data_IF_714759162020
#
_entry.id   IF_714759162020
#
_cell.length_a   1.000
_cell.length_b   1.000
_cell.length_c   1.000
_cell.angle_alpha   90.00
_cell.angle_beta   90.00
_cell.angle_gamma   90.00
#
_symmetry.space_group_name_H-M   'P 1'
#
loop_
_entity.id
_entity.type
_entity.pdbx_description
1 polymer ?
#
# COMPACT_ATOMS: atom_id res chain seq x y z
N UNK A 1 25.13 7.82 -12.61
CA UNK A 1 23.59 7.67 -13.37
C UNK A 1 22.61 9.21 -13.43
N UNK A 2 22.30 9.87 -14.10
CA UNK A 2 21.95 10.98 -14.33
C UNK A 2 20.37 10.81 -14.32
N UNK A 3 19.79 11.19 -12.97
CA UNK A 3 18.40 11.23 -12.92
C UNK A 3 17.79 12.22 -13.72
N UNK A 4 16.57 11.67 -14.57
CA UNK A 4 15.77 12.63 -15.03
C UNK A 4 14.38 13.16 -14.61
N UNK A 5 14.17 14.46 -14.56
CA UNK A 5 12.91 15.44 -13.80
C UNK A 5 11.61 14.91 -13.62
N UNK A 6 11.23 13.60 -14.86
CA UNK A 6 10.15 13.12 -14.35
C UNK A 6 10.00 11.71 -13.48
N UNK A 7 11.41 11.34 -13.10
CA UNK A 7 11.10 10.17 -11.89
C UNK A 7 11.48 11.02 -10.89
N UNK A 8 12.03 11.83 -10.87
CA UNK A 8 12.68 12.82 -9.54
C UNK A 8 11.10 13.65 -8.99
N UNK A 9 10.45 14.12 -9.98
CA UNK A 9 8.66 14.52 -9.46
C UNK A 9 8.05 13.52 -8.85
N UNK A 10 8.04 12.01 -9.51
CA UNK A 10 6.97 11.43 -9.12
C UNK A 10 7.74 10.54 -7.58
N UNK A 11 8.85 11.03 -7.07
CA UNK A 11 9.25 10.57 -5.96
C UNK A 11 9.51 11.36 -4.89
N UNK A 12 9.54 12.80 -4.91
CA UNK A 12 9.41 13.94 -4.02
C UNK A 12 8.30 13.91 -2.81
N UNK A 13 6.98 13.40 -2.84
CA UNK A 13 5.98 12.76 -1.89
C UNK A 13 7.20 12.14 -1.12
N UNK A 14 7.01 10.80 -1.95
CA UNK A 14 8.05 9.75 -0.51
C UNK A 14 9.45 10.25 -0.02
N UNK A 15 10.25 11.11 -1.28
CA UNK A 15 11.05 11.72 -0.31
C UNK A 15 10.89 13.32 0.75
N UNK A 16 10.22 13.44 0.53
CA UNK A 16 9.05 14.19 1.80
C UNK A 16 8.82 13.48 3.53
N UNK A 17 8.43 12.28 2.91
CA UNK A 17 7.91 11.55 4.03
C UNK A 17 8.97 10.56 4.57
N UNK A 18 10.30 10.50 3.85
CA UNK A 18 11.53 9.79 4.38
C UNK A 18 11.24 8.18 4.13
N UNK A 19 10.51 8.14 2.87
CA UNK A 19 10.11 6.39 2.66
C UNK A 19 10.88 6.07 1.79
N UNK A 20 12.03 7.00 1.13
CA UNK A 20 13.05 6.51 -0.28
C UNK A 20 13.84 5.58 0.74
N UNK A 21 14.83 4.45 0.14
CA UNK A 21 16.27 4.50 0.40
C UNK A 21 16.93 5.44 0.24
N UNK A 22 18.66 5.03 1.06
CA UNK A 22 19.48 6.11 1.16
C UNK A 22 19.75 6.60 -0.14
N UNK A 23 19.83 4.95 -0.64
CA UNK A 23 20.96 6.03 -2.12
C UNK A 23 19.42 6.47 -3.35
N UNK A 24 18.43 5.77 -3.37
CA UNK A 24 17.40 7.20 -3.73
C UNK A 24 17.44 8.33 -3.07
N UNK A 25 17.53 8.66 -2.17
CA UNK A 25 17.92 10.25 -1.51
C UNK A 25 18.78 10.96 -2.16
N UNK A 26 19.71 10.39 -1.71
CA UNK A 26 21.00 11.08 -1.96
C UNK A 26 21.08 11.86 -3.85
N UNK A 27 20.54 10.43 -5.00
CA UNK A 27 20.30 11.01 -5.82
C UNK A 27 19.30 12.00 -6.53
N UNK A 28 18.41 12.11 -5.53
CA UNK A 28 17.33 13.41 -5.88
C UNK A 28 17.79 14.27 -4.93
N UNK A 29 18.58 14.40 -3.93
CA UNK A 29 19.24 15.93 -3.40
C UNK A 29 20.51 16.47 -4.33
N UNK A 30 20.99 15.31 -4.83
CA UNK A 30 21.79 15.89 -6.25
C UNK A 30 21.19 16.87 -7.36
N UNK A 31 20.11 15.70 -7.54
CA UNK A 31 19.48 16.61 -8.75
C UNK A 31 18.75 18.14 -8.25
N UNK A 32 17.85 17.75 -6.99
CA UNK A 32 17.72 19.35 -7.07
C UNK A 32 18.55 20.48 -6.43
N UNK A 33 19.66 20.03 -6.19
CA UNK A 33 21.00 20.81 -5.90
C UNK A 33 21.13 22.05 -7.77
N UNK A 34 21.24 21.09 -8.94
CA UNK A 34 21.13 21.49 -10.36
C UNK A 34 19.26 22.07 -11.23
N UNK A 35 18.53 21.35 -10.65
CA UNK A 35 17.30 21.32 -10.98
C UNK A 35 15.92 22.04 -10.14
N UNK A 36 16.21 23.94 -10.30
CA UNK A 36 14.95 25.08 -9.90
C UNK A 36 14.13 24.20 -10.10
N UNK A 37 13.26 23.53 -11.21
CA UNK A 37 12.02 22.95 -11.59
C UNK A 37 11.69 22.01 -10.45
N UNK A 38 12.12 21.57 -10.30
CA UNK A 38 12.03 19.88 -8.83
C UNK A 38 12.18 20.51 -7.99
N UNK A 39 12.93 21.05 -7.48
CA UNK A 39 13.09 22.29 -6.38
C UNK A 39 12.02 22.65 -5.68
N UNK A 40 11.24 23.58 -6.75
CA UNK A 40 10.00 24.90 -6.49
C UNK A 40 9.34 23.28 -6.44
N UNK A 41 9.15 22.39 -6.79
CA UNK A 41 7.56 21.69 -6.85
C UNK A 41 8.03 20.61 -5.21
N UNK A 42 9.08 20.37 -5.03
CA UNK A 42 9.79 20.02 -3.46
C UNK A 42 9.02 21.32 -2.40
N UNK A 43 9.54 22.69 -2.34
CA UNK A 43 8.95 23.55 -1.86
C UNK A 43 7.34 23.32 -1.80
N UNK A 44 6.41 23.36 -2.82
CA UNK A 44 5.16 23.04 -2.82
C UNK A 44 4.80 21.90 -1.96
N UNK A 45 5.34 20.53 -2.10
CA UNK A 45 5.01 19.65 -1.16
C UNK A 45 5.76 19.69 0.13
N UNK A 46 6.38 20.67 0.89
CA UNK A 46 6.93 21.15 1.97
C UNK A 46 5.51 22.20 2.48
N UNK A 47 5.16 23.10 1.87
CA UNK A 47 4.44 24.04 2.04
C UNK A 47 3.20 23.28 2.69
N UNK A 48 2.59 22.61 1.64
CA UNK A 48 1.71 21.42 1.74
C UNK A 48 1.58 20.79 3.39
N UNK A 49 2.72 20.37 4.11
CA UNK A 49 3.07 19.44 5.09
C UNK A 49 2.79 20.04 5.96
N UNK A 50 3.41 21.72 6.06
CA UNK A 50 3.36 22.86 7.36
C UNK A 50 1.62 22.87 7.10
N UNK A 51 1.09 23.65 6.52
CA UNK A 51 -0.26 23.93 6.91
C UNK A 51 -1.21 23.11 7.11
N UNK A 52 -1.21 21.31 6.99
CA UNK A 52 -1.34 20.19 7.58
C UNK A 52 -1.40 19.87 9.17
N UNK A 53 -0.12 20.54 9.55
CA UNK A 53 0.92 20.56 11.05
C UNK A 53 -0.22 21.69 11.77
N UNK A 54 -0.55 22.59 10.92
CA UNK A 54 -0.96 23.69 11.31
C UNK A 54 -2.89 23.48 11.75
N UNK A 55 -2.93 22.64 11.38
CA UNK A 55 -4.95 22.09 12.16
C UNK A 55 -4.51 21.95 13.37
N UNK A 56 -5.70 22.36 13.95
CA UNK A 56 -5.95 21.70 15.58
C UNK A 56 -6.26 20.38 15.27
N UNK A 57 -4.90 20.10 16.51
CA UNK A 57 -5.37 18.73 16.56
C UNK A 57 -5.93 18.42 17.86
N UNK A 58 -7.32 17.69 17.99
CA UNK A 58 -8.06 17.14 18.97
C UNK A 58 -7.29 16.54 19.85
N UNK A 59 -7.33 16.92 21.40
CA UNK A 59 -6.81 15.86 22.04
C UNK A 59 -7.53 14.41 22.35
N UNK A 60 -6.85 13.37 22.02
CA UNK A 60 -7.59 12.08 21.84
C UNK A 60 -8.29 11.92 23.58
N UNK A 61 -9.18 11.28 23.51
CA UNK A 61 -9.90 10.69 24.93
C UNK A 61 -8.65 9.97 25.60
N UNK A 62 -8.96 10.36 26.85
CA UNK A 62 -8.00 9.98 28.10
C UNK A 62 -7.50 8.28 28.00
N UNK A 63 -8.88 7.61 27.14
CA UNK A 63 -9.05 6.18 27.61
C UNK A 63 -8.69 5.71 25.89
N UNK A 64 -7.93 6.77 24.76
CA UNK A 64 -7.94 5.52 23.55
C UNK A 64 -6.54 4.90 23.57
N UNK A 65 -5.85 5.43 24.36
CA UNK A 65 -4.48 4.13 24.20
C UNK A 65 -4.92 3.06 24.97
N UNK A 66 -5.59 3.11 26.28
CA UNK A 66 -5.66 1.85 26.88
C UNK A 66 -6.51 0.71 25.76
N UNK A 67 -7.36 1.12 25.14
CA UNK A 67 -8.28 0.87 24.23
C UNK A 67 -7.59 0.04 22.70
N UNK A 68 -6.57 1.12 22.47
CA UNK A 68 -6.10 0.55 21.39
C UNK A 68 -4.72 -0.52 21.91
N UNK A 69 -4.53 -0.40 22.93
CA UNK A 69 -3.87 -1.65 23.48
C UNK A 69 -4.58 -2.96 23.98
N UNK A 70 -5.82 -2.96 24.29
CA UNK A 70 -6.75 -4.10 24.51
C UNK A 70 -7.06 -4.78 23.56
N UNK A 71 -6.99 -3.64 22.03
CA UNK A 71 -7.89 -4.46 21.03
C UNK A 71 -6.74 -5.29 20.50
N UNK A 72 -5.21 -4.70 20.29
CA UNK A 72 -3.83 -5.46 19.87
C UNK A 72 -3.74 -6.40 20.78
N UNK A 73 -4.09 -6.76 21.73
CA UNK A 73 -3.62 -7.86 22.38
C UNK A 73 -4.34 -8.94 22.42
N UNK A 74 -5.74 -8.58 22.04
CA UNK A 74 -7.29 -9.03 21.83
C UNK A 74 -6.68 -9.73 20.05
N UNK A 75 -6.16 -9.35 19.34
CA UNK A 75 -5.99 -9.45 18.17
C UNK A 75 -4.28 -10.63 17.75
N UNK A 76 -3.66 -10.07 19.04
CA UNK A 76 -2.62 -11.24 19.20
C UNK A 76 -2.98 -12.53 19.72
N UNK A 77 -3.97 -12.87 19.93
CA UNK A 77 -4.79 -13.92 20.78
C UNK A 77 -5.00 -14.76 19.32
N UNK A 78 -5.32 -13.92 18.47
CA UNK A 78 -6.43 -14.37 17.29
C UNK A 78 -5.09 -14.41 15.96
N UNK A 79 -3.90 -14.77 15.94
CA UNK A 79 -2.81 -14.96 15.08
C UNK A 79 -3.08 -16.77 15.17
N UNK A 80 -3.91 -17.07 14.35
CA UNK A 80 -3.98 -18.53 14.22
C UNK A 80 -2.82 -18.90 13.98
N UNK A 81 -2.50 -20.04 14.30
CA UNK A 81 -1.04 -20.15 13.93
C UNK A 81 -1.61 -21.02 12.79
N UNK A 82 -0.87 -20.64 11.47
CA UNK A 82 -0.97 -21.23 10.19
C UNK A 82 -0.59 -22.30 10.49
N UNK A 83 -0.90 -23.93 10.72
CA UNK A 83 -0.36 -24.73 11.10
C UNK A 83 -0.35 -25.00 9.31
N UNK A 84 1.14 -25.46 9.27
CA UNK A 84 1.75 -25.50 7.85
C UNK A 84 1.43 -26.88 8.32
N UNK A 85 0.92 -27.92 7.21
CA UNK A 85 0.34 -28.56 7.21
C UNK A 85 1.24 -29.79 6.96
N UNK A 86 2.84 -29.20 6.51
CA UNK A 86 4.29 -29.47 5.73
C UNK A 86 5.29 -30.04 7.08
N UNK A 87 4.94 -30.58 8.27
CA UNK A 87 5.86 -30.80 9.34
C UNK A 87 6.18 -32.49 9.20
N UNK A 88 5.41 -32.79 8.94
CA UNK A 88 5.29 -34.41 8.09
C UNK A 88 6.39 -34.63 6.77
N UNK A 89 6.47 -33.63 6.17
CA UNK A 89 7.14 -33.87 4.61
C UNK A 89 9.04 -33.94 4.99
N UNK A 90 9.63 -34.03 6.03
CA UNK A 90 11.33 -34.03 6.80
C UNK A 90 10.97 -35.86 6.13
N UNK A 91 10.98 -35.67 5.17
CA UNK A 91 11.55 -37.25 4.61
C UNK A 91 12.71 -36.85 3.92
N UNK A 92 13.59 -37.70 4.57
CA UNK A 92 14.82 -37.90 4.02
C UNK A 92 15.89 -37.64 2.58
N UNK A 93 16.17 -36.19 2.53
CA UNK A 93 17.08 -36.13 0.99
C UNK A 93 18.20 -36.70 1.82
N UNK A 94 18.51 -37.81 0.90
CA UNK A 94 20.78 -38.34 0.90
C UNK A 94 21.33 -36.68 0.58
N UNK A 95 22.04 -36.89 1.47
CA UNK A 95 23.41 -35.78 1.85
C UNK A 95 24.01 -35.08 0.21
N UNK A 96 23.78 -36.44 -0.94
CA UNK A 96 24.65 -36.29 -2.19
C UNK A 96 24.35 -35.61 -3.36
N UNK A 97 22.93 -35.06 -3.23
CA UNK A 97 22.43 -33.95 -4.23
C UNK A 97 22.31 -32.73 -3.97
N UNK A 98 22.69 -32.56 -2.72
CA UNK A 98 22.32 -31.24 -1.91
C UNK A 98 23.16 -30.02 -2.30
N UNK A 99 24.90 -30.37 -2.38
CA UNK A 99 25.61 -29.10 -2.64
C UNK A 99 25.80 -28.68 -4.12
N UNK A 100 25.41 -29.47 -5.38
CA UNK A 100 25.27 -29.19 -6.49
C UNK A 100 24.04 -28.28 -7.11
N UNK A 101 22.93 -28.29 -6.45
CA UNK A 101 21.85 -27.79 -6.49
C UNK A 101 22.24 -26.45 -5.56
N UNK A 102 22.53 -26.08 -4.61
CA UNK A 102 22.45 -24.96 -3.81
C UNK A 102 23.86 -24.21 -4.90
N UNK A 103 24.18 -24.88 -5.04
CA UNK A 103 25.70 -23.47 -6.55
C UNK A 103 24.82 -22.88 -7.25
N UNK A 104 23.31 -23.90 -8.11
CA UNK A 104 22.94 -23.41 -8.98
C UNK A 104 21.83 -22.56 -8.58
N UNK A 105 21.44 -22.62 -7.53
CA UNK A 105 20.36 -21.76 -7.12
C UNK A 105 20.88 -20.16 -6.44
N UNK A 106 22.32 -20.27 -5.61
CA UNK A 106 23.42 -18.95 -5.85
C UNK A 106 23.95 -18.31 -6.72
N UNK A 107 24.20 -19.18 -7.86
CA UNK A 107 24.87 -18.24 -9.00
C UNK A 107 23.30 -17.78 -9.66
N UNK A 108 22.32 -18.55 -9.84
CA UNK A 108 21.04 -17.71 -10.79
C UNK A 108 20.93 -16.83 -10.04
N UNK A 109 20.59 -16.64 -8.46
CA UNK A 109 20.15 -15.79 -7.25
C UNK A 109 21.47 -14.54 -7.78
N UNK A 110 22.65 -14.76 -7.43
CA UNK A 110 23.50 -14.14 -8.30
C UNK A 110 23.71 -13.46 -9.62
N UNK A 111 23.39 -13.77 -10.40
CA UNK A 111 23.05 -13.42 -12.27
C UNK A 111 22.04 -12.69 -12.02
N UNK A 112 20.80 -13.18 -11.20
CA UNK A 112 19.33 -12.28 -11.44
C UNK A 112 19.40 -10.92 -10.34
N UNK A 113 20.34 -10.99 -9.53
CA UNK A 113 20.73 -9.56 -8.97
C UNK A 113 21.67 -8.61 -9.14
N UNK A 114 22.66 -9.35 -9.90
CA UNK A 114 23.53 -8.67 -11.02
C UNK A 114 22.86 -7.55 -12.11
N UNK A 115 21.96 -8.39 -12.63
CA UNK A 115 20.91 -7.89 -13.59
C UNK A 115 19.45 -6.86 -12.62
N UNK A 116 19.81 -6.57 -11.95
CA UNK A 116 18.92 -5.90 -11.69
C UNK A 116 17.51 -6.01 -11.84
N UNK A 117 17.14 -7.38 -11.85
CA UNK A 117 15.68 -8.00 -12.40
C UNK A 117 15.14 -7.72 -10.77
N UNK A 118 15.74 -7.67 -9.55
CA UNK A 118 14.98 -7.35 -8.32
C UNK A 118 14.50 -5.94 -7.62
N UNK A 119 14.58 -5.02 -8.55
CA UNK A 119 14.69 -3.52 -8.31
C UNK A 119 13.29 -3.12 -8.67
N UNK A 120 12.14 -4.12 -8.39
CA UNK A 120 10.83 -3.94 -8.79
C UNK A 120 10.28 -3.33 -7.28
N UNK A 121 10.00 -2.23 -6.58
CA UNK A 121 9.32 -2.04 -5.55
C UNK A 121 7.69 -1.10 -6.50
N UNK A 122 7.26 -1.90 -7.52
CA UNK A 122 6.46 -1.36 -8.55
C UNK A 122 5.23 -1.22 -7.52
N UNK A 123 5.11 0.19 -6.91
CA UNK A 123 3.72 0.37 -6.05
C UNK A 123 2.77 0.65 -7.70
N UNK A 124 2.78 0.64 -8.94
CA UNK A 124 1.92 1.09 -10.02
C UNK A 124 0.84 0.55 -9.96
N UNK A 125 0.34 -0.86 -9.62
CA UNK A 125 -0.61 -1.25 -9.65
C UNK A 125 -1.97 -0.48 -9.01
N UNK A 126 -2.17 0.12 -7.69
CA UNK A 126 -3.07 0.90 -6.62
C UNK A 126 -3.44 2.33 -7.36
N UNK A 127 -2.38 3.25 -7.79
CA UNK A 127 -2.44 4.44 -8.01
C UNK A 127 -3.23 4.88 -9.55
N UNK A 128 -2.17 3.40 -10.63
CA UNK A 128 -2.85 3.59 -11.89
C UNK A 128 -4.56 3.46 -12.14
N UNK A 129 -4.95 2.23 -11.50
CA UNK A 129 -6.30 1.92 -11.28
C UNK A 129 -7.29 3.06 -10.25
N UNK A 130 -6.45 3.51 -9.85
CA UNK A 130 -7.34 4.94 -8.99
C UNK A 130 -7.69 5.93 -9.93
N UNK A 131 -6.73 6.52 -10.71
CA UNK A 131 -6.64 7.87 -11.55
C UNK A 131 -7.75 7.20 -12.78
N UNK A 132 -7.99 6.19 -13.44
CA UNK A 132 -8.75 5.41 -14.02
C UNK A 132 -10.24 5.94 -13.62
N UNK A 133 -10.85 5.32 -12.41
CA UNK A 133 -11.57 5.47 -11.79
C UNK A 133 -11.92 6.85 -11.69
N UNK A 134 -11.56 7.69 -10.91
CA UNK A 134 -11.73 9.17 -10.78
C UNK A 134 -11.85 10.23 -12.55
N UNK A 135 -11.38 9.60 -13.21
CA UNK A 135 -11.77 10.27 -14.42
C UNK A 135 -12.95 9.63 -14.70
N UNK A 136 -13.31 8.78 -14.76
CA UNK A 136 -14.55 8.16 -14.89
C UNK A 136 -16.02 8.72 -14.24
N UNK A 137 -15.41 8.50 -12.72
CA UNK A 137 -16.61 9.03 -11.88
C UNK A 137 -17.42 10.30 -11.77
N UNK A 138 -16.69 11.48 -12.40
CA UNK A 138 -16.89 12.95 -12.81
C UNK A 138 -18.37 12.35 -14.00
N UNK A 139 -17.94 11.46 -14.77
CA UNK A 139 -19.63 11.79 -15.30
C UNK A 139 -20.32 10.49 -15.22
N UNK A 140 -19.84 8.95 -14.56
CA UNK A 140 -21.24 8.32 -14.24
C UNK A 140 -19.94 7.53 -13.09
N UNK A 141 -20.95 8.20 -12.10
CA UNK A 141 -20.17 7.00 -11.05
C UNK A 141 -20.35 5.63 -10.60
N UNK A 142 -21.63 5.23 -11.03
CA UNK A 142 -22.23 3.66 -10.96
C UNK A 142 -20.91 2.88 -12.02
N UNK A 143 -21.05 3.52 -13.20
CA UNK A 143 -19.76 2.82 -14.16
C UNK A 143 -18.33 2.85 -13.52
N UNK A 144 -17.99 4.05 -12.98
CA UNK A 144 -16.29 4.22 -12.47
C UNK A 144 -16.69 3.50 -11.49
N UNK A 145 -17.24 2.46 -10.85
CA UNK A 145 -17.50 1.42 -9.67
C UNK A 145 -16.96 0.43 -9.74
N UNK A 146 -17.80 0.37 -10.97
CA UNK A 146 -17.68 -1.30 -11.72
C UNK A 146 -16.47 -1.31 -12.53
N UNK A 147 -15.61 -0.58 -12.59
CA UNK A 147 -14.39 -0.78 -13.30
C UNK A 147 -13.57 -1.19 -12.32
N UNK A 148 -13.52 -0.46 -11.15
CA UNK A 148 -12.61 -1.56 -9.51
C UNK A 148 -12.96 -2.45 -9.18
N UNK A 149 -14.37 -3.00 -9.04
CA UNK A 149 -15.12 -4.28 -9.23
C UNK A 149 -14.56 -5.17 -10.68
N UNK A 150 -14.20 -4.72 -11.65
CA UNK A 150 -13.55 -5.80 -11.98
C UNK A 150 -12.47 -5.89 -12.64
N UNK A 151 -11.80 -4.61 -11.98
CA UNK A 151 -10.57 -4.71 -11.93
C UNK A 151 -9.27 -5.64 -10.77
N UNK A 152 -10.46 -5.26 -9.45
CA UNK A 152 -10.23 -6.06 -8.45
C UNK A 152 -10.77 -7.57 -8.34
N UNK A 153 -11.21 -8.31 -9.48
CA UNK A 153 -12.09 -9.73 -9.35
C UNK A 153 -13.37 -9.29 -8.10
N UNK A 154 -13.83 -8.18 -7.47
CA UNK A 154 -14.54 -7.89 -6.69
C UNK A 154 -16.07 -8.69 -6.74
N UNK A 155 -16.35 -9.37 -5.64
CA UNK A 155 -17.55 -9.57 -5.74
C UNK A 155 -18.83 -8.75 -4.77
N UNK A 156 -19.86 -8.28 -5.61
CA UNK A 156 -20.73 -8.10 -4.61
C UNK A 156 -21.73 -8.77 -3.83
N UNK A 157 -21.12 -7.98 -2.27
CA UNK A 157 -21.74 -9.04 -1.39
C UNK A 157 -23.05 -8.08 -0.85
N UNK A 158 -24.14 -8.89 -0.24
CA UNK A 158 -25.00 -8.01 0.50
C UNK A 158 -24.99 -7.55 1.75
N UNK A 159 -25.60 -6.51 2.29
CA UNK A 159 -25.33 -6.20 3.58
C UNK A 159 -25.56 -6.81 4.85
N UNK A 160 -26.39 -7.48 4.14
CA UNK A 160 -26.75 -8.99 5.44
C UNK A 160 -25.71 -9.98 5.93
N UNK A 161 -24.61 -10.20 4.60
CA UNK A 161 -23.31 -11.01 4.63
C UNK A 161 -22.45 -10.40 4.77
N UNK A 162 -22.47 -9.02 4.42
CA UNK A 162 -21.15 -8.83 4.43
C UNK A 162 -20.10 -8.71 6.12
N UNK A 163 -21.06 -8.66 6.63
CA UNK A 163 -20.33 -8.89 8.34
C UNK A 163 -19.38 -10.30 8.39
N UNK A 164 -20.64 -11.45 7.83
CA UNK A 164 -19.91 -12.74 8.19
C UNK A 164 -19.17 -13.45 7.16
N UNK A 165 -18.96 -12.57 5.94
CA UNK A 165 -17.97 -12.68 4.98
C UNK A 165 -16.44 -12.19 5.12
N UNK A 166 -16.86 -10.57 6.40
CA UNK A 166 -15.28 -10.09 5.97
C UNK A 166 -15.11 -10.21 7.87
N UNK A 167 -15.52 -11.20 8.63
CA UNK A 167 -14.90 -11.60 9.73
C UNK A 167 -15.44 -10.20 10.97
N UNK A 168 -15.59 -9.08 10.30
CA UNK A 168 -15.45 -7.70 10.66
C UNK A 168 -16.98 -7.06 10.75
N UNK A 169 -17.69 -6.33 11.30
CA UNK A 169 -18.78 -5.18 10.82
C UNK A 169 -18.24 -3.80 10.48
N UNK A 170 -18.35 -3.65 9.13
CA UNK A 170 -17.58 -2.51 8.47
C UNK A 170 -18.45 -1.21 8.76
N UNK A 171 -17.96 0.05 9.10
CA UNK A 171 -18.36 1.41 9.68
C UNK A 171 -19.42 1.85 8.87
N UNK A 172 -19.09 1.41 7.73
CA UNK A 172 -20.37 1.84 6.01
C UNK A 172 -21.66 1.28 6.77
N UNK A 173 -21.79 0.02 7.13
CA UNK A 173 -23.70 -1.02 8.17
C UNK A 173 -23.96 -0.22 8.89
N UNK A 174 -23.36 0.55 10.11
CA UNK A 174 -23.89 1.54 10.92
C UNK A 174 -23.74 2.69 10.91
N UNK A 175 -22.89 3.49 10.00
CA UNK A 175 -22.72 4.96 9.93
C UNK A 175 -24.12 5.58 9.72
N UNK A 176 -24.20 7.28 9.69
CA UNK A 176 -24.93 7.71 9.35
C UNK A 176 -25.51 7.42 7.60
N UNK A 177 -24.35 6.96 6.78
CA UNK A 177 -24.92 6.96 5.51
C UNK A 177 -25.38 5.66 5.11
N UNK A 178 -25.92 4.81 6.61
CA UNK A 178 -26.74 3.37 6.84
C UNK A 178 -28.42 3.57 6.02
N UNK A 179 -28.74 4.81 6.64
CA UNK A 179 -30.19 5.16 5.99
C UNK A 179 -30.33 6.07 4.55
N UNK A 180 -29.14 6.56 4.48
CA UNK A 180 -29.07 7.44 3.24
C UNK A 180 -29.78 5.59 1.90
N UNK A 181 -30.83 5.67 1.76
CA UNK A 181 -31.32 4.84 0.59
C UNK A 181 -29.66 5.32 -0.69
N UNK A 182 -28.86 4.18 -1.23
CA UNK A 182 -27.97 4.31 -2.07
C UNK A 182 -28.81 5.25 -3.55
N UNK A 183 -29.82 4.66 -3.79
CA UNK A 183 -30.77 4.82 -5.09
C UNK A 183 -31.16 6.27 -5.12
N UNK A 184 -31.32 6.90 -3.91
CA UNK A 184 -32.33 8.20 -3.01
C UNK A 184 -31.23 9.65 -2.92
N UNK A 185 -29.74 9.20 -2.75
CA UNK A 185 -29.00 10.01 -2.06
C UNK A 185 -28.20 11.00 -3.99
N UNK A 186 -28.85 10.58 -4.54
CA UNK A 186 -27.90 10.72 -6.14
C UNK A 186 -28.79 11.40 -7.28
N UNK A 187 -29.65 11.78 -6.79
CA UNK A 187 -30.79 12.79 -7.60
C UNK A 187 -30.71 14.18 -7.12
#
# INVERSE_FOLDING_TARGET
MTMICAEVQKQLSAYVDAELSIAKRQGIAAHLDGCAACSDMLAGFQSLSIVAKDFDTPSPPSDLWRRIETSLDDERTQIVALESPNQRWRRYVPASWSTAAAILLVATAAIWSSRGIWNGNDHESMAANFNVFLAAYSADPEQAHETLVRAYDGQLISRDNAANRLGYTPVALDGKLADANPEASYL
#
